data_IF_443731121691
#
_entry.id   IF_443731121691
#
_cell.length_a   1.000
_cell.length_b   1.000
_cell.length_c   1.000
_cell.angle_alpha   90.00
_cell.angle_beta   90.00
_cell.angle_gamma   90.00
#
_symmetry.space_group_name_H-M   'P 1'
#
loop_
_entity.id
_entity.type
_entity.pdbx_description
1 polymer ?
#
# COMPACT_ATOMS: atom_id res chain seq x y z
N UNK A 1 -14.85 -3.52 -7.59
CA UNK A 1 -13.77 -4.87 -7.09
C UNK A 1 -12.60 -4.71 -6.37
N UNK A 2 -12.81 -4.31 -5.29
CA UNK A 2 -11.32 -4.19 -4.64
C UNK A 2 -10.67 -5.44 -4.24
N UNK A 3 -9.00 -5.54 -4.34
CA UNK A 3 -8.24 -6.24 -4.08
C UNK A 3 -8.36 -8.22 -3.78
N UNK A 4 -9.75 -8.36 -3.64
CA UNK A 4 -9.96 -9.40 -2.66
C UNK A 4 -9.43 -10.29 -4.46
N UNK A 5 -9.98 -10.23 -5.78
CA UNK A 5 -9.97 -10.89 -6.86
C UNK A 5 -8.80 -11.03 -7.69
N UNK A 6 -7.73 -10.28 -6.61
CA UNK A 6 -6.62 -10.52 -7.45
C UNK A 6 -5.79 -11.56 -6.96
N UNK A 7 -5.81 -11.48 -5.28
CA UNK A 7 -5.12 -12.35 -4.36
C UNK A 7 -5.17 -13.98 -4.75
N UNK A 8 -4.14 -14.52 -5.59
CA UNK A 8 -3.56 -16.21 -6.00
C UNK A 8 -4.15 -17.05 -4.34
N UNK A 9 -4.44 -18.35 -4.25
CA UNK A 9 -4.20 -18.80 -2.72
C UNK A 9 -2.75 -19.05 -2.01
N UNK A 10 -1.91 -18.27 -2.47
CA UNK A 10 -0.32 -18.59 -2.65
C UNK A 10 0.13 -17.86 -1.57
N UNK A 11 -0.81 -17.08 -0.66
CA UNK A 11 -0.51 -16.43 0.37
C UNK A 11 -0.80 -16.67 2.18
N UNK A 12 -1.10 -18.11 1.81
CA UNK A 12 -1.64 -18.73 3.28
C UNK A 12 -0.38 -19.07 4.26
N UNK A 13 0.41 -18.29 4.51
CA UNK A 13 1.74 -18.37 5.18
C UNK A 13 2.29 -17.09 6.07
N UNK A 14 0.36 -16.57 6.68
CA UNK A 14 1.20 -15.83 8.08
C UNK A 14 1.13 -16.46 9.18
N UNK A 15 1.80 -16.45 9.90
CA UNK A 15 1.34 -16.79 11.49
C UNK A 15 0.95 -16.16 12.22
N UNK A 16 0.59 -15.01 12.00
CA UNK A 16 0.00 -13.75 13.09
C UNK A 16 -1.61 -14.04 12.63
N UNK A 17 -1.79 -13.95 14.47
CA UNK A 17 -3.20 -14.50 14.20
C UNK A 17 -4.20 -13.83 13.61
N UNK A 18 -4.04 -12.20 14.26
CA UNK A 18 -4.42 -11.20 13.91
C UNK A 18 -4.67 -11.01 11.75
N UNK A 19 -3.74 -11.63 11.31
CA UNK A 19 -3.61 -11.43 9.91
C UNK A 19 -4.39 -12.66 9.32
N UNK A 20 -4.95 -13.51 10.06
CA UNK A 20 -5.29 -14.72 9.62
C UNK A 20 -6.70 -14.42 9.26
N UNK A 21 -7.36 -13.67 10.24
CA UNK A 21 -8.82 -13.13 10.35
C UNK A 21 -9.34 -12.32 8.57
N UNK A 22 -8.11 -11.62 8.17
CA UNK A 22 -8.10 -10.65 7.39
C UNK A 22 -7.96 -11.51 5.80
N UNK A 23 -7.19 -12.16 5.81
CA UNK A 23 -7.43 -13.85 4.66
C UNK A 23 -8.57 -14.34 5.25
N UNK A 24 -9.01 -15.01 6.16
CA UNK A 24 -10.50 -15.69 5.75
C UNK A 24 -11.69 -15.03 5.03
N UNK A 25 -11.96 -13.71 6.04
CA UNK A 25 -12.80 -13.11 5.13
C UNK A 25 -12.65 -12.47 3.92
N UNK A 26 -11.30 -12.25 3.45
CA UNK A 26 -10.87 -12.19 2.01
C UNK A 26 -10.98 -13.68 1.01
N UNK A 27 -11.44 -14.59 1.79
CA UNK A 27 -11.75 -15.67 1.04
C UNK A 27 -12.99 -16.26 0.53
N UNK A 28 -13.81 -15.87 2.25
CA UNK A 28 -15.07 -16.17 2.16
C UNK A 28 -16.00 -14.80 1.08
N UNK A 29 -15.32 -13.54 0.84
CA UNK A 29 -15.80 -12.59 -0.61
C UNK A 29 -15.63 -13.56 -1.55
N UNK A 30 -14.26 -14.14 -1.73
CA UNK A 30 -13.78 -14.64 -2.95
C UNK A 30 -15.51 -15.60 -3.57
N UNK A 31 -15.79 -16.55 -2.85
CA UNK A 31 -16.92 -17.55 -2.88
C UNK A 31 -18.04 -16.87 -3.10
N UNK A 32 -18.38 -15.33 -2.34
CA UNK A 32 -19.64 -15.38 -2.87
C UNK A 32 -19.38 -13.61 -3.52
N UNK A 33 -18.20 -13.27 -3.86
CA UNK A 33 -18.09 -12.49 -4.81
C UNK A 33 -19.04 -12.68 -6.41
N UNK A 34 -18.74 -13.62 -7.01
CA UNK A 34 -19.33 -14.09 -8.29
C UNK A 34 -20.80 -14.27 -8.33
N UNK A 35 -21.45 -14.74 -7.46
CA UNK A 35 -22.88 -14.44 -7.34
C UNK A 35 -23.65 -13.16 -6.99
N UNK A 36 -22.85 -12.27 -6.13
CA UNK A 36 -23.16 -10.80 -6.02
C UNK A 36 -22.76 -10.09 -7.13
N UNK A 37 -21.74 -10.00 -8.09
CA UNK A 37 -21.84 -9.62 -9.54
C UNK A 37 -22.61 -9.71 -10.72
N UNK A 38 -23.18 -10.93 -10.88
CA UNK A 38 -24.37 -11.67 -11.88
C UNK A 38 -25.93 -10.49 -11.50
N UNK A 39 -25.63 -9.88 -10.08
CA UNK A 39 -27.00 -9.10 -9.86
C UNK A 39 -26.59 -7.52 -10.27
N UNK A 40 -25.12 -7.44 -10.52
CA UNK A 40 -24.92 -6.16 -10.29
C UNK A 40 -25.54 -5.88 -12.08
N UNK A 41 -26.26 -4.68 -12.35
CA UNK A 41 -26.30 -3.88 -14.10
C UNK A 41 -25.30 -3.26 -14.38
N UNK A 42 -24.42 -3.12 -13.30
CA UNK A 42 -22.90 -2.22 -14.18
C UNK A 42 -21.82 -2.75 -12.76
N UNK A 43 -20.77 -3.00 -13.55
CA UNK A 43 -19.62 -2.90 -12.49
C UNK A 43 -18.75 -1.79 -12.74
N UNK A 44 -18.25 -1.63 -11.74
CA UNK A 44 -16.90 -0.60 -11.69
C UNK A 44 -15.63 -1.47 -11.46
N UNK A 45 -14.53 -0.48 -12.11
CA UNK A 45 -12.91 -1.08 -11.59
C UNK A 45 -12.06 -0.08 -11.05
N UNK A 46 -11.28 -0.14 -10.85
CA UNK A 46 -10.39 1.29 -10.42
C UNK A 46 -9.08 1.27 -11.34
N UNK A 47 -8.90 -0.25 -12.23
CA UNK A 47 -8.29 -0.04 -13.12
C UNK A 47 -8.33 -0.76 -14.66
N UNK A 48 -7.52 -0.80 -15.66
CA UNK A 48 -7.67 -1.53 -16.41
C UNK A 48 -6.98 -3.54 -16.24
N UNK A 49 -5.97 -2.88 -15.68
CA UNK A 49 -5.26 -4.60 -14.70
C UNK A 49 -6.69 -5.24 -14.45
N UNK A 50 -7.33 -4.58 -13.34
CA UNK A 50 -8.60 -5.07 -12.08
C UNK A 50 -9.59 -5.41 -13.22
N UNK A 51 -9.91 -4.58 -14.20
CA UNK A 51 -11.28 -4.98 -15.34
C UNK A 51 -10.84 -6.71 -15.80
N UNK A 52 -9.10 -6.48 -16.51
CA UNK A 52 -8.77 -7.46 -17.01
C UNK A 52 -8.89 -8.88 -16.11
N UNK A 53 -8.53 -8.71 -15.02
CA UNK A 53 -8.48 -9.87 -14.10
C UNK A 53 -10.02 -10.20 -13.94
N UNK A 54 -10.59 -9.05 -13.58
CA UNK A 54 -12.10 -9.49 -13.14
C UNK A 54 -13.09 -10.55 -14.41
N UNK A 55 -12.65 -10.24 -16.14
CA UNK A 55 -13.38 -10.74 -16.95
C UNK A 55 -12.29 -12.11 -17.07
N UNK A 56 -11.02 -12.17 -16.91
CA UNK A 56 -10.39 -13.43 -17.05
C UNK A 56 -11.18 -14.67 -15.59
N UNK A 57 -11.45 -13.87 -14.82
CA UNK A 57 -12.32 -14.66 -13.31
C UNK A 57 -13.38 -14.85 -13.37
N UNK A 58 -14.33 -14.12 -13.80
CA UNK A 58 -15.51 -14.28 -13.85
C UNK A 58 -16.06 -14.36 -15.14
N UNK A 59 -15.67 -13.78 -16.21
CA UNK A 59 -16.82 -13.60 -17.50
C UNK A 59 -17.32 -12.04 -17.70
N UNK A 60 -17.02 -11.31 -16.51
CA UNK A 60 -18.10 -10.04 -16.38
C UNK A 60 -17.20 -9.07 -16.27
N UNK A 61 -17.89 -8.22 -17.30
CA UNK A 61 -16.79 -6.88 -17.84
C UNK A 61 -17.58 -5.76 -17.21
N UNK A 62 -16.55 -4.54 -17.16
CA UNK A 62 -16.32 -3.96 -15.94
C UNK A 62 -15.97 -2.13 -16.54
N UNK A 63 -16.75 -0.66 -16.29
CA UNK A 63 -16.17 0.07 -16.79
C UNK A 63 -14.98 0.58 -16.19
N UNK A 64 -13.86 1.27 -16.25
CA UNK A 64 -12.66 1.81 -15.64
C UNK A 64 -12.97 3.47 -15.40
N UNK A 65 -13.04 3.60 -13.69
CA UNK A 65 -12.93 4.73 -12.86
C UNK A 65 -11.89 4.75 -12.45
N UNK A 66 -11.21 5.03 -13.02
CA UNK A 66 -9.59 5.33 -11.96
C UNK A 66 -9.94 6.20 -10.84
N UNK A 67 -8.66 5.96 -9.58
CA UNK A 67 -8.65 6.89 -8.15
C UNK A 67 -8.23 8.17 -8.98
N UNK A 68 -9.00 9.25 -8.18
CA UNK A 68 -8.42 10.46 -8.07
C UNK A 68 -7.67 10.95 -6.80
N UNK A 69 -6.68 12.07 -7.11
CA UNK A 69 -5.97 12.04 -5.65
C UNK A 69 -5.95 13.55 -6.05
N UNK A 70 -6.57 14.51 -4.78
CA UNK A 70 -6.89 15.72 -4.65
C UNK A 70 -5.82 16.73 -4.75
N UNK A 71 -5.12 16.91 -5.56
CA UNK A 71 -4.42 18.35 -5.46
C UNK A 71 -3.89 18.98 -4.78
N UNK A 72 -5.41 19.65 -4.09
CA UNK A 72 -5.32 20.85 -3.20
C UNK A 72 -4.72 20.60 -2.25
N UNK A 73 -4.70 19.38 -1.44
CA UNK A 73 -4.33 18.48 -0.57
C UNK A 73 -2.59 17.41 -0.82
N UNK A 74 -2.64 16.68 -1.49
CA UNK A 74 -1.45 16.58 -2.13
C UNK A 74 -0.86 17.81 -3.10
N UNK A 75 -0.18 18.44 -3.25
CA UNK A 75 0.68 19.44 -4.11
C UNK A 75 1.81 19.38 -3.44
N UNK A 76 3.23 19.74 -4.46
CA UNK A 76 4.63 20.00 -4.40
C UNK A 76 5.10 20.85 -3.47
N UNK A 77 5.80 21.02 -2.29
CA UNK A 77 6.11 21.95 -1.23
C UNK A 77 7.53 22.00 -1.17
N UNK A 78 7.87 23.11 -0.61
CA UNK A 78 9.47 22.66 -0.23
C UNK A 78 9.98 21.38 0.66
N UNK A 79 10.84 20.85 0.18
CA UNK A 79 11.24 19.64 0.82
C UNK A 79 12.11 20.36 2.44
N UNK A 80 12.88 20.92 2.30
CA UNK A 80 13.52 21.40 3.88
C UNK A 80 12.52 21.50 4.56
N UNK A 81 11.40 22.47 4.17
CA UNK A 81 10.41 22.79 5.10
C UNK A 81 9.21 21.64 5.49
N UNK A 82 9.03 20.94 4.89
CA UNK A 82 8.61 19.91 4.95
C UNK A 82 9.21 18.80 5.83
N UNK A 83 10.44 18.68 6.36
CA UNK A 83 10.96 17.63 6.93
C UNK A 83 11.29 18.76 8.63
N UNK A 84 11.41 19.73 8.51
CA UNK A 84 11.41 20.35 9.57
C UNK A 84 9.99 20.98 10.25
N UNK A 85 9.07 20.85 9.86
CA UNK A 85 8.17 20.91 10.38
C UNK A 85 7.76 19.43 10.75
N UNK A 86 8.17 18.37 10.67
CA UNK A 86 7.83 16.80 10.72
C UNK A 86 8.74 16.41 11.81
N UNK A 87 10.19 17.28 11.76
CA UNK A 87 11.31 16.47 12.93
C UNK A 87 12.09 15.69 12.42
N UNK A 88 12.34 15.69 10.57
CA UNK A 88 12.44 14.68 9.84
C UNK A 88 14.16 15.17 9.94
N UNK A 89 15.05 14.48 9.41
CA UNK A 89 16.47 14.68 8.99
C UNK A 89 17.03 15.65 8.27
N UNK A 90 17.18 16.66 8.22
CA UNK A 90 17.39 17.41 7.03
C UNK A 90 19.00 17.04 6.19
N UNK A 91 20.09 16.36 6.84
CA UNK A 91 20.90 15.70 6.63
C UNK A 91 21.28 14.63 5.99
N UNK A 92 20.19 14.03 6.09
CA UNK A 92 19.97 12.45 5.41
C UNK A 92 19.11 11.71 4.22
N UNK A 93 18.82 10.31 3.60
CA UNK A 93 18.24 10.47 2.84
C UNK A 93 16.77 9.69 3.09
N UNK A 94 15.77 10.17 3.00
CA UNK A 94 14.11 9.91 3.53
C UNK A 94 13.41 9.31 2.57
N UNK A 95 13.44 8.08 2.75
CA UNK A 95 12.68 6.99 1.99
C UNK A 95 11.18 7.20 2.60
N UNK A 96 10.34 7.39 2.26
CA UNK A 96 8.98 7.33 2.67
C UNK A 96 8.66 5.89 2.79
N UNK A 97 7.86 5.24 3.27
CA UNK A 97 6.97 4.17 2.89
C UNK A 97 5.28 4.09 3.51
N UNK A 98 3.97 3.94 2.92
CA UNK A 98 3.00 4.05 3.69
C UNK A 98 2.11 2.67 3.34
N UNK A 99 2.15 1.94 4.00
CA UNK A 99 1.04 0.77 3.95
C UNK A 99 0.92 0.07 5.16
N UNK A 100 -0.51 -1.06 5.15
CA UNK A 100 -0.53 -1.60 6.04
C UNK A 100 0.26 -2.99 6.48
N UNK A 101 0.30 -3.70 7.65
CA UNK A 101 0.72 -4.68 8.17
C UNK A 101 0.50 -6.03 7.20
N UNK A 102 -0.87 -6.13 6.02
CA UNK A 102 -1.09 -7.46 5.08
C UNK A 102 0.17 -7.93 4.94
N UNK A 103 0.32 -9.49 4.42
CA UNK A 103 1.30 -9.93 3.71
C UNK A 103 1.48 -9.15 2.43
N UNK A 104 0.61 -9.04 1.34
CA UNK A 104 0.60 -8.44 0.58
C UNK A 104 1.81 -7.23 -0.05
N UNK A 105 2.10 -6.35 1.60
CA UNK A 105 2.35 -5.18 1.19
C UNK A 105 4.22 -5.57 1.73
N UNK A 106 4.63 -6.97 1.85
CA UNK A 106 5.61 -7.74 1.95
C UNK A 106 6.62 -6.40 2.97
N UNK A 107 6.50 -6.59 4.26
CA UNK A 107 7.52 -5.90 4.66
C UNK A 107 8.75 -6.50 5.44
N UNK A 108 8.66 -8.02 4.98
CA UNK A 108 10.11 -8.89 4.86
C UNK A 108 10.59 -8.13 3.36
N UNK A 109 10.45 -7.94 2.55
CA UNK A 109 11.11 -7.52 1.28
C UNK A 109 11.15 -6.04 1.71
N UNK A 110 10.70 -4.69 2.31
CA UNK A 110 10.84 -3.13 2.97
C UNK A 110 11.92 -3.72 3.64
N UNK A 111 12.18 -4.41 4.94
CA UNK A 111 13.34 -4.74 5.80
C UNK A 111 14.43 -5.13 4.20
N UNK A 112 14.56 -5.86 3.99
CA UNK A 112 15.77 -6.11 2.75
C UNK A 112 16.44 -5.15 2.19
N UNK A 113 15.33 -4.29 1.39
CA UNK A 113 15.71 -3.23 0.70
C UNK A 113 16.64 -2.33 2.01
N UNK A 114 15.80 -1.59 3.43
CA UNK A 114 16.47 -0.85 4.17
C UNK A 114 18.08 -1.18 4.52
N UNK A 115 18.13 -2.66 4.96
CA UNK A 115 19.00 -3.18 5.30
C UNK A 115 20.40 -2.77 4.32
N UNK A 116 20.09 -3.08 3.26
CA UNK A 116 21.13 -2.65 1.85
C UNK A 116 21.37 -1.55 1.17
N UNK A 117 20.76 -0.36 1.84
CA UNK A 117 21.01 0.91 1.46
C UNK A 117 22.38 1.09 2.44
N UNK A 118 22.59 2.12 2.12
CA UNK A 118 23.90 3.10 2.87
C UNK A 118 23.36 3.49 4.25
N UNK A 119 24.32 3.77 5.44
CA UNK A 119 23.85 4.44 7.07
C UNK A 119 23.46 5.51 6.60
N UNK A 120 23.62 6.53 5.27
CA UNK A 120 22.84 8.15 5.67
C UNK A 120 21.44 8.07 5.04
N UNK A 121 20.52 6.80 4.81
CA UNK A 121 19.28 6.56 4.15
C UNK A 121 18.62 6.03 6.01
N UNK A 122 17.49 6.74 6.06
CA UNK A 122 16.36 6.42 7.24
C UNK A 122 15.19 6.00 6.25
N UNK A 123 14.52 5.45 6.80
CA UNK A 123 12.97 5.01 5.92
C UNK A 123 12.07 5.46 7.54
N UNK A 124 11.17 6.23 7.05
CA UNK A 124 9.79 6.87 7.71
C UNK A 124 8.28 5.81 7.26
N UNK A 125 8.06 4.81 7.97
CA UNK A 125 7.66 4.19 7.81
C UNK A 125 5.74 4.76 8.32
N UNK A 126 5.08 5.14 7.69
CA UNK A 126 3.66 5.18 7.98
C UNK A 126 2.67 3.68 8.01
N UNK A 127 1.50 3.51 9.16
CA UNK A 127 1.38 3.05 8.98
C UNK A 127 1.80 1.94 10.25
N UNK A 128 1.42 0.66 9.58
CA UNK A 128 2.16 -1.36 10.28
C UNK A 128 3.43 -0.75 10.66
N UNK A 129 3.80 -1.29 11.79
CA UNK A 129 5.32 -0.73 12.27
C UNK A 129 6.53 -1.85 11.57
N UNK A 130 7.07 -1.72 10.88
CA UNK A 130 8.61 -2.68 10.89
C UNK A 130 9.39 -2.84 11.93
N UNK A 131 9.63 -4.36 12.47
CA UNK A 131 10.20 -4.49 13.44
C UNK A 131 12.14 -5.15 12.83
N UNK A 132 13.26 -5.38 13.71
CA UNK A 132 14.56 -5.53 13.45
C UNK A 132 15.06 -4.93 12.63
N UNK A 133 15.33 -3.34 12.71
CA UNK A 133 15.69 -2.41 11.98
C UNK A 133 15.31 -0.86 12.35
N UNK A 134 15.13 -1.12 13.64
CA UNK A 134 14.69 0.30 14.61
C UNK A 134 16.06 0.73 14.50
N UNK A 135 17.28 1.23 14.60
CA UNK A 135 18.12 2.18 14.13
C UNK A 135 17.81 3.32 12.82
N UNK A 136 17.63 2.17 11.94
CA UNK A 136 17.27 2.83 10.53
C UNK A 136 15.83 3.54 10.11
N UNK A 137 14.86 3.01 10.79
CA UNK A 137 13.70 2.98 10.80
C UNK A 137 12.60 3.90 11.57
N UNK A 138 12.13 5.05 11.44
CA UNK A 138 10.80 5.93 12.07
C UNK A 138 9.65 5.60 12.10
N UNK A 139 9.23 4.57 12.60
CA UNK A 139 7.70 3.86 12.77
C UNK A 139 6.85 5.04 13.30
N UNK A 140 5.79 5.76 12.45
CA UNK A 140 4.86 6.84 12.80
C UNK A 140 4.02 6.08 13.63
N UNK A 141 3.36 4.92 12.47
CA UNK A 141 1.87 4.45 13.00
C UNK A 141 0.99 5.55 12.35
N UNK A 142 -0.31 5.25 12.85
CA UNK A 142 -1.01 6.61 12.34
C UNK A 142 -1.15 8.22 12.33
N UNK A 143 -1.13 8.90 11.19
CA UNK A 143 -0.57 10.32 11.71
C UNK A 143 -1.83 11.27 10.65
N UNK A 144 -1.72 11.95 12.19
CA UNK A 144 -3.09 13.03 11.13
C UNK A 144 -3.28 13.42 9.55
N UNK A 145 -4.59 13.57 9.42
CA UNK A 145 -4.89 13.61 7.68
C UNK A 145 -4.30 14.89 6.98
N UNK A 146 -4.07 15.82 8.09
CA UNK A 146 -3.37 17.37 7.47
C UNK A 146 -2.08 17.29 7.08
N UNK A 147 -1.37 16.37 7.86
CA UNK A 147 0.26 15.88 8.19
C UNK A 147 0.45 15.44 6.62
N UNK A 148 -0.52 14.37 6.70
CA UNK A 148 0.06 13.13 5.84
C UNK A 148 0.73 13.44 4.56
N UNK A 149 0.39 14.19 3.40
CA UNK A 149 1.22 15.30 2.18
C UNK A 149 2.59 16.06 2.38
N UNK A 150 2.46 16.34 3.85
CA UNK A 150 3.84 16.37 3.93
C UNK A 150 5.08 15.60 3.94
N UNK A 151 4.57 14.43 4.57
CA UNK A 151 5.41 13.10 4.70
C UNK A 151 5.82 13.04 3.11
N UNK A 152 4.97 12.85 2.25
CA UNK A 152 5.32 12.81 0.54
C UNK A 152 6.81 14.04 0.21
N UNK A 153 6.43 15.12 0.41
CA UNK A 153 7.03 16.29 -0.20
C UNK A 153 8.55 16.33 1.07
N UNK A 154 8.57 15.64 2.43
CA UNK A 154 9.63 15.68 2.74
C UNK A 154 10.52 14.16 2.40
N UNK A 155 10.30 13.33 1.78
CA UNK A 155 10.90 12.33 1.43
C UNK A 155 11.95 12.22 -0.23
N UNK A 156 12.95 11.64 -0.52
CA UNK A 156 13.21 11.73 -1.11
C UNK A 156 13.25 10.56 -2.53
N UNK A 157 12.37 9.52 -1.56
CA UNK A 157 12.30 8.85 -2.45
C UNK A 157 10.72 7.95 -1.77
N UNK A 158 9.55 7.31 -2.84
CA UNK A 158 8.72 6.46 -2.10
C UNK A 158 9.27 5.07 -2.48
N UNK A 159 9.01 4.48 -1.39
CA UNK A 159 8.90 3.00 -1.73
C UNK A 159 7.57 2.05 -1.70
N UNK A 160 7.34 1.20 -2.42
CA UNK A 160 6.55 0.07 -2.53
C UNK A 160 6.86 -1.35 -2.70
N UNK A 161 6.46 -2.19 -1.88
CA UNK A 161 7.15 -3.63 -1.81
C UNK A 161 5.97 -4.99 -2.06
N UNK A 162 4.92 -3.74 -2.37
CA UNK A 162 3.29 -5.07 -2.14
C UNK A 162 3.79 -5.76 -3.66
N UNK A 163 2.95 -7.24 -3.11
CA UNK A 163 2.90 -8.68 -4.30
C UNK A 163 1.84 -8.32 -5.84
N UNK A 164 0.66 -7.37 -5.20
CA UNK A 164 -0.29 -7.59 -6.03
C UNK A 164 -0.69 -6.25 -5.78
N UNK A 165 -1.36 -5.26 -6.44
CA UNK A 165 -1.90 -4.09 -6.64
C UNK A 165 -3.18 -3.93 -7.34
N UNK A 166 -4.23 -3.12 -6.86
CA UNK A 166 -5.38 -3.12 -7.36
C UNK A 166 -5.45 -2.05 -8.78
N UNK A 167 -3.86 -1.63 -9.25
CA UNK A 167 -3.77 -0.72 -9.92
C UNK A 167 -2.23 -1.47 -10.77
N UNK A 168 -1.79 -2.77 -10.77
CA UNK A 168 -0.53 -3.56 -11.21
C UNK A 168 0.31 -3.91 -10.20
N UNK A 169 1.39 -4.93 -11.20
CA UNK A 169 2.10 -4.85 -10.44
C UNK A 169 3.36 -3.64 -10.42
N UNK A 170 3.83 -3.44 -8.92
CA UNK A 170 5.34 -2.39 -9.20
C UNK A 170 6.61 -2.91 -10.14
#
# INVERSE_FOLDING_TARGET
VHDFGLRTLASVWTTEPQLLAVEVYSFVGLIQTPRFLRRCTRLVSISQLTREVLARRTGLDSVVIHHWADDKRFHPRLKQEARAGLGLPLNRKVILNVSAGTANKNLRMLRSVIRALPEDYVLVKVGFPIKGCEDRVRNLGTVPAEVYPQYFNAADAYVHCSLTEGFGRP
#
